data_IF_681144508396
#
_entry.id   IF_681144508396
#
_cell.length_a   1.000
_cell.length_b   1.000
_cell.length_c   1.000
_cell.angle_alpha   90.00
_cell.angle_beta   90.00
_cell.angle_gamma   90.00
#
_symmetry.space_group_name_H-M   'P 1'
#
loop_
_entity.id
_entity.type
_entity.pdbx_description
1 polymer ?
#
# COMPACT_ATOMS: atom_id res chain seq x y z
N UNK A 1 10.63 -7.79 -8.54
CA UNK A 1 9.56 -8.43 -9.31
C UNK A 1 8.24 -9.16 -8.60
N UNK A 2 7.22 -8.66 -9.23
CA UNK A 2 6.28 -9.40 -8.24
C UNK A 2 5.39 -10.38 -9.38
N UNK A 3 4.94 -11.86 -9.47
CA UNK A 3 4.54 -13.03 -10.24
C UNK A 3 3.06 -13.37 -9.54
N UNK A 4 2.40 -13.07 -10.03
CA UNK A 4 0.59 -13.56 -9.63
C UNK A 4 -0.11 -14.29 -10.38
N UNK A 5 -0.31 -15.87 -10.21
CA UNK A 5 -0.30 -16.97 -11.09
C UNK A 5 -1.86 -17.16 -10.89
N UNK A 6 -2.85 -16.97 -11.58
CA UNK A 6 -4.22 -17.79 -11.43
C UNK A 6 -5.09 -17.64 -9.97
N UNK A 7 -4.54 -16.55 -9.25
CA UNK A 7 -5.47 -16.50 -7.92
C UNK A 7 -6.53 -16.05 -7.88
N UNK A 8 -7.19 -16.62 -6.71
CA UNK A 8 -8.47 -16.30 -6.37
C UNK A 8 -8.78 -15.95 -5.19
N UNK A 9 -9.74 -15.28 -4.95
CA UNK A 9 -9.98 -15.01 -3.49
C UNK A 9 -11.70 -14.80 -3.02
N UNK A 10 -12.08 -15.69 -2.41
CA UNK A 10 -13.24 -16.14 -2.22
C UNK A 10 -13.54 -15.60 -0.37
N UNK A 11 -14.54 -14.70 -0.08
CA UNK A 11 -14.62 -15.02 1.18
C UNK A 11 -15.69 -15.69 1.98
N UNK A 12 -16.38 -16.00 2.99
CA UNK A 12 -17.47 -16.89 3.63
C UNK A 12 -17.72 -17.82 2.52
N UNK A 13 -16.80 -18.66 1.95
CA UNK A 13 -17.19 -19.82 1.26
C UNK A 13 -17.61 -21.01 1.64
N UNK A 14 -19.30 -21.22 0.97
CA UNK A 14 -19.99 -22.73 1.32
C UNK A 14 -21.00 -21.62 2.30
N UNK A 15 -21.02 -20.41 2.31
CA UNK A 15 -21.97 -19.61 3.31
C UNK A 15 -22.92 -19.10 2.33
N UNK A 16 -24.19 -18.63 2.99
CA UNK A 16 -25.33 -17.65 2.08
C UNK A 16 -24.38 -16.21 1.65
N UNK A 17 -23.67 -16.29 1.87
CA UNK A 17 -22.66 -14.56 1.84
C UNK A 17 -21.57 -14.51 1.35
N UNK A 18 -21.27 -15.93 0.91
CA UNK A 18 -19.80 -16.60 0.03
C UNK A 18 -19.86 -14.81 -1.35
N UNK A 19 -18.83 -14.62 -0.91
CA UNK A 19 -18.59 -13.34 -2.34
C UNK A 19 -17.00 -13.37 -2.60
N UNK A 20 -17.29 -13.88 -4.09
CA UNK A 20 -15.88 -13.82 -5.09
C UNK A 20 -15.22 -12.38 -5.05
N UNK A 21 -14.41 -12.27 -4.56
CA UNK A 21 -13.48 -10.86 -4.64
C UNK A 21 -12.73 -11.07 -5.10
N UNK A 22 -11.34 -11.70 -6.28
CA UNK A 22 -10.67 -12.15 -6.73
C UNK A 22 -10.80 -13.42 -7.47
N UNK A 23 -11.02 -12.93 -8.96
CA UNK A 23 -11.54 -14.43 -9.85
C UNK A 23 -10.09 -14.64 -10.88
N UNK A 24 -9.63 -15.42 -10.31
CA UNK A 24 -8.99 -16.38 -11.64
C UNK A 24 -7.58 -15.19 -12.30
N UNK A 25 -7.01 -14.27 -11.73
CA UNK A 25 -6.22 -12.86 -11.64
C UNK A 25 -5.06 -13.41 -12.09
N UNK A 26 -4.35 -13.21 -13.10
CA UNK A 26 -2.75 -12.98 -13.22
C UNK A 26 -2.00 -12.29 -13.54
N UNK A 27 -1.09 -11.83 -12.85
CA UNK A 27 -0.21 -10.35 -13.15
C UNK A 27 0.86 -10.54 -12.86
N UNK A 28 1.78 -9.95 -13.54
CA UNK A 28 3.31 -9.80 -13.68
C UNK A 28 3.67 -8.81 -13.46
N UNK A 29 4.53 -7.80 -12.61
CA UNK A 29 5.17 -6.65 -12.42
C UNK A 29 6.94 -6.75 -12.71
N UNK A 30 7.41 -6.10 -13.59
CA UNK A 30 8.72 -5.88 -13.33
C UNK A 30 9.59 -5.18 -12.11
N UNK A 31 10.94 -4.90 -12.28
CA UNK A 31 11.67 -3.96 -11.43
C UNK A 31 11.37 -2.98 -11.59
N UNK A 32 11.00 -1.57 -10.74
CA UNK A 32 11.19 -0.80 -11.30
C UNK A 32 9.53 -0.27 -11.71
N UNK A 33 8.42 -0.89 -12.19
CA UNK A 33 7.61 -0.35 -12.40
C UNK A 33 6.46 0.02 -11.47
N UNK A 34 6.38 1.33 -12.04
CA UNK A 34 5.13 2.33 -11.31
C UNK A 34 3.66 2.39 -11.69
N UNK A 35 2.94 0.84 -11.14
CA UNK A 35 1.71 0.53 -11.39
C UNK A 35 0.36 1.06 -10.67
N UNK A 36 -0.76 1.19 -11.43
CA UNK A 36 -1.59 1.81 -10.49
C UNK A 36 -2.71 0.74 -11.06
N UNK A 37 -3.61 0.53 -10.16
CA UNK A 37 -5.01 -0.34 -10.10
C UNK A 37 -6.32 0.67 -9.68
N UNK A 38 -6.62 0.53 -11.16
CA UNK A 38 -7.99 1.19 -11.38
C UNK A 38 -9.68 0.39 -11.27
N UNK A 39 -10.54 0.50 -11.26
CA UNK A 39 -11.86 0.28 -11.13
C UNK A 39 -12.60 0.83 -10.43
N UNK A 40 -13.85 0.33 -10.53
CA UNK A 40 -14.85 0.85 -9.32
C UNK A 40 -15.25 0.47 -8.10
N UNK A 41 -15.83 1.04 -7.35
CA UNK A 41 -15.75 0.61 -5.58
C UNK A 41 -16.85 -0.76 -5.90
N UNK A 42 -15.81 -1.64 -5.09
CA UNK A 42 -15.99 -3.29 -4.74
C UNK A 42 -15.49 -4.20 -5.92
N UNK A 43 -15.03 -3.71 -7.14
CA UNK A 43 -13.79 -4.01 -7.98
C UNK A 43 -12.41 -5.04 -7.36
N UNK A 44 -12.25 -4.90 -6.65
CA UNK A 44 -11.12 -5.76 -5.71
C UNK A 44 -10.28 -5.76 -5.51
N UNK A 45 -10.13 -4.28 -5.95
CA UNK A 45 -8.77 -3.24 -5.53
C UNK A 45 -7.76 -3.76 -4.27
N UNK A 46 -8.35 -3.45 -3.23
CA UNK A 46 -7.87 -3.29 -1.93
C UNK A 46 -7.67 -4.99 -1.43
N UNK A 47 -8.56 -5.96 -1.90
CA UNK A 47 -8.39 -7.07 -1.55
C UNK A 47 -7.22 -7.68 -2.53
N UNK A 48 -7.01 -7.24 -3.83
CA UNK A 48 -5.38 -7.59 -4.38
C UNK A 48 -4.69 -7.12 -3.71
N UNK A 49 -4.68 -5.89 -3.33
CA UNK A 49 -3.03 -5.70 -2.40
C UNK A 49 -2.97 -6.30 -1.40
N UNK A 50 -4.20 -6.57 -0.54
CA UNK A 50 -3.60 -6.92 0.84
C UNK A 50 -3.44 -8.46 0.27
N UNK A 51 -3.76 -9.50 -1.13
CA UNK A 51 -3.51 -10.66 -0.91
C UNK A 51 -1.82 -10.75 -1.38
N UNK A 52 -1.33 -9.27 -2.08
CA UNK A 52 -0.41 -8.89 -2.53
C UNK A 52 0.91 -8.83 -1.26
N UNK A 53 0.22 -8.03 -0.57
CA UNK A 53 0.98 -7.68 0.81
C UNK A 53 0.86 -9.27 1.68
N UNK A 54 0.28 -9.81 1.44
CA UNK A 54 0.49 -11.00 2.39
C UNK A 54 -0.51 -11.43 3.62
N UNK A 55 -1.28 -10.10 3.94
CA UNK A 55 -2.30 -9.92 4.78
C UNK A 55 -3.06 -11.21 4.48
N UNK A 56 -4.02 -11.13 3.17
CA UNK A 56 -4.86 -12.50 3.21
C UNK A 56 -4.12 -13.37 2.34
N UNK A 57 -4.24 -14.70 2.38
CA UNK A 57 -3.98 -16.14 1.74
C UNK A 57 -5.33 -15.79 0.50
N UNK A 58 -4.64 -16.46 -0.48
CA UNK A 58 -5.53 -16.65 -2.12
C UNK A 58 -6.06 -18.15 -1.47
N UNK A 59 -7.62 -18.13 -2.32
CA UNK A 59 -8.36 -19.32 -1.81
C UNK A 59 -7.86 -20.29 -3.16
N UNK A 60 -7.40 -19.95 -4.33
CA UNK A 60 -6.33 -20.44 -5.35
C UNK A 60 -5.28 -20.06 -6.10
N UNK A 61 -4.27 -20.42 -6.76
CA UNK A 61 -3.22 -19.88 -7.02
C UNK A 61 -2.22 -19.78 -6.33
N UNK A 62 -1.14 -18.64 -7.30
CA UNK A 62 -0.08 -18.21 -6.11
C UNK A 62 0.36 -16.98 -6.64
N UNK A 63 0.97 -16.91 -5.52
CA UNK A 63 1.44 -14.94 -5.25
C UNK A 63 3.03 -15.26 -4.94
N UNK A 64 4.35 -14.73 -6.16
CA UNK A 64 5.73 -15.16 -5.29
C UNK A 64 5.78 -13.34 -5.60
N UNK A 65 6.50 -13.01 -4.33
CA UNK A 65 7.21 -11.94 -4.19
C UNK A 65 8.87 -12.30 -3.83
N UNK A 66 8.96 -10.87 -4.56
CA UNK A 66 11.12 -11.16 -4.90
C UNK A 66 11.25 -10.00 -4.43
N UNK A 67 11.99 -9.99 -3.16
CA UNK A 67 12.20 -8.93 -2.28
C UNK A 67 11.40 -8.54 -1.11
N UNK A 68 11.50 -7.40 -0.55
CA UNK A 68 10.81 -6.61 1.10
C UNK A 68 9.61 -6.36 0.22
N UNK A 69 8.76 -6.27 1.07
CA UNK A 69 7.11 -5.48 0.35
C UNK A 69 7.69 -4.88 1.80
N UNK A 70 6.92 -3.46 1.71
CA UNK A 70 6.17 -2.55 2.49
C UNK A 70 5.19 -1.96 1.74
N UNK A 71 3.65 -2.89 2.57
CA UNK A 71 2.33 -2.34 2.36
C UNK A 71 1.88 -1.40 3.64
N UNK A 72 1.65 0.27 2.36
CA UNK A 72 1.58 1.46 3.49
C UNK A 72 -0.26 1.09 2.52
N UNK A 73 -0.95 -0.03 3.06
CA UNK A 73 -2.57 -0.09 3.20
C UNK A 73 -3.20 0.35 4.02
N UNK A 74 -3.04 0.20 5.53
CA UNK A 74 -3.57 0.61 6.22
C UNK A 74 -2.31 1.76 7.34
N UNK A 75 -2.11 2.25 6.93
CA UNK A 75 -0.84 3.49 8.14
C UNK A 75 -1.75 3.21 9.57
N UNK A 76 -0.54 2.45 9.84
CA UNK A 76 -0.93 2.57 11.71
C UNK A 76 -2.10 1.37 12.17
N UNK A 77 -2.40 0.42 11.16
CA UNK A 77 -2.93 -0.73 11.37
C UNK A 77 -2.13 -1.55 12.37
N UNK A 78 -2.50 -1.87 12.94
CA UNK A 78 -1.26 -3.38 14.03
C UNK A 78 -0.41 -2.21 14.94
N UNK A 79 -0.84 -0.82 15.27
CA UNK A 79 -0.46 0.11 16.38
C UNK A 79 -1.51 -0.94 17.73
N UNK A 80 -0.81 -0.29 18.61
CA UNK A 80 -1.70 -0.58 20.08
C UNK A 80 -1.57 0.49 20.73
N UNK A 81 -3.29 1.03 20.84
CA UNK A 81 -3.58 2.23 21.31
C UNK A 81 -3.27 2.50 22.76
N UNK A 82 -2.58 1.54 23.80
CA UNK A 82 -2.65 1.94 25.02
C UNK A 82 -0.76 2.18 24.64
N UNK A 83 0.10 1.98 24.37
CA UNK A 83 0.94 1.89 23.89
C UNK A 83 1.31 3.45 23.27
N UNK A 84 3.03 3.75 23.92
CA UNK A 84 3.09 5.12 23.29
C UNK A 84 3.35 5.34 21.84
N UNK A 85 4.05 6.51 21.58
CA UNK A 85 4.50 6.45 19.76
C UNK A 85 5.82 5.21 19.84
N UNK A 86 6.95 5.92 20.52
CA UNK A 86 8.16 5.24 20.74
C UNK A 86 7.85 3.24 21.24
N UNK A 87 6.64 3.16 21.93
CA UNK A 87 6.80 1.41 21.80
C UNK A 87 6.11 1.23 20.67
N UNK A 88 4.99 1.82 19.74
CA UNK A 88 5.01 1.30 18.59
C UNK A 88 5.82 1.64 17.31
N UNK A 89 6.58 2.09 17.46
CA UNK A 89 7.56 2.11 16.60
C UNK A 89 7.99 0.92 16.46
N UNK A 90 8.38 0.33 17.98
CA UNK A 90 9.21 -0.93 17.85
C UNK A 90 8.15 -2.50 17.63
N UNK A 91 6.84 -2.12 17.81
CA UNK A 91 5.80 -2.88 17.54
C UNK A 91 5.44 -3.05 15.82
N UNK A 92 5.21 -2.13 15.53
CA UNK A 92 4.69 -1.98 14.64
C UNK A 92 6.33 -2.22 13.21
N UNK A 93 6.79 -1.77 13.60
CA UNK A 93 8.51 -2.09 12.87
C UNK A 93 9.02 -3.50 12.74
N UNK A 94 8.50 -4.20 13.99
CA UNK A 94 8.75 -5.91 13.97
C UNK A 94 7.53 -6.60 13.39
N UNK A 95 6.51 -5.72 12.77
CA UNK A 95 5.25 -6.14 12.06
C UNK A 95 5.69 -6.22 10.90
N UNK A 96 6.18 -5.12 10.34
CA UNK A 96 7.15 -5.25 8.99
C UNK A 96 7.94 -5.76 8.79
N UNK A 97 8.74 -6.67 9.74
CA UNK A 97 9.92 -7.53 9.79
C UNK A 97 11.32 -7.22 9.89
N UNK A 98 11.24 -5.34 10.98
CA UNK A 98 12.82 -4.99 10.57
C UNK A 98 12.90 -5.86 12.59
N UNK A 99 14.50 -5.60 12.98
CA UNK A 99 14.96 -6.54 13.51
C UNK A 99 15.03 -4.59 15.00
N UNK A 100 15.02 -5.55 16.02
CA UNK A 100 15.04 -4.16 17.18
C UNK A 100 16.10 -3.57 16.89
N UNK A 101 17.46 -4.39 16.97
CA UNK A 101 18.29 -3.12 16.77
C UNK A 101 18.60 -2.34 15.51
N UNK A 102 17.82 -2.70 14.52
CA UNK A 102 17.73 -2.07 13.38
C UNK A 102 16.64 -0.57 13.21
N UNK A 103 15.72 -0.68 14.00
CA UNK A 103 14.83 0.39 15.20
C UNK A 103 15.47 0.83 15.70
N UNK A 104 16.68 0.38 16.57
CA UNK A 104 17.06 1.19 17.52
C UNK A 104 17.89 2.07 17.04
N UNK A 105 19.21 1.95 15.94
CA UNK A 105 19.87 2.75 15.16
C UNK A 105 18.99 3.46 14.25
N UNK A 106 17.18 3.13 13.34
CA UNK A 106 16.98 4.00 12.77
C UNK A 106 16.33 5.15 13.64
N UNK A 107 15.84 4.94 14.89
CA UNK A 107 14.64 5.38 15.77
C UNK A 107 14.83 7.06 15.23
N UNK A 108 16.03 8.13 15.65
CA UNK A 108 15.94 9.09 15.37
C UNK A 108 15.88 9.70 13.98
N UNK A 109 15.81 8.77 13.17
CA UNK A 109 15.43 9.53 11.61
C UNK A 109 13.65 8.98 11.52
N UNK A 110 13.43 8.12 12.23
CA UNK A 110 11.96 7.59 12.29
C UNK A 110 11.23 9.68 12.85
N UNK A 111 11.57 9.50 14.03
CA UNK A 111 11.35 10.42 15.27
C UNK A 111 11.33 11.79 14.35
N UNK A 112 12.32 12.29 13.84
CA UNK A 112 12.76 13.23 13.48
C UNK A 112 11.51 13.27 12.25
N UNK A 113 11.55 12.40 10.99
CA UNK A 113 10.91 12.45 9.76
C UNK A 113 8.97 12.56 10.11
N UNK A 114 8.41 12.23 11.39
CA UNK A 114 7.09 11.50 11.98
C UNK A 114 6.97 13.87 12.63
N UNK A 115 7.89 14.29 12.58
CA UNK A 115 7.42 15.45 12.98
C UNK A 115 6.56 15.64 14.97
N UNK A 116 6.61 14.37 15.37
CA UNK A 116 5.86 14.24 16.38
C UNK A 116 6.93 14.90 18.45
N UNK A 117 7.77 15.12 17.79
CA UNK A 117 8.25 15.81 19.08
C UNK A 117 8.09 15.00 20.30
N UNK A 118 7.76 15.86 21.45
CA UNK A 118 7.44 15.14 22.96
C UNK A 118 6.44 14.03 22.68
N UNK A 119 5.45 13.89 21.69
CA UNK A 119 4.28 13.65 21.47
C UNK A 119 4.49 11.95 21.33
N UNK A 120 5.72 11.48 21.12
CA UNK A 120 6.28 10.39 20.73
C UNK A 120 6.16 9.28 22.41
N UNK A 121 6.47 10.06 23.27
CA UNK A 121 5.93 9.74 24.80
C UNK A 121 4.56 9.50 25.18
N UNK A 122 3.90 9.79 24.10
CA UNK A 122 2.59 9.76 24.50
C UNK A 122 1.70 8.46 23.92
N UNK A 123 0.69 7.71 24.81
CA UNK A 123 -0.24 6.80 24.26
C UNK A 123 -0.63 7.25 22.59
N UNK A 124 -1.03 6.08 22.12
CA UNK A 124 -1.30 6.42 20.58
C UNK A 124 -2.98 6.78 20.74
N UNK A 125 -3.54 6.37 21.45
CA UNK A 125 -5.08 5.94 21.41
C UNK A 125 -5.35 7.77 21.77
N UNK A 126 -4.37 9.16 22.17
CA UNK A 126 -4.63 10.22 22.06
C UNK A 126 -4.35 10.79 21.08
N UNK A 127 -3.71 10.10 20.08
CA UNK A 127 -2.83 11.17 18.88
C UNK A 127 -4.31 10.92 18.04
N UNK A 128 -4.05 12.27 17.09
CA UNK A 128 -5.15 12.40 15.96
C UNK A 128 -4.77 11.44 14.89
N UNK A 129 -5.73 11.23 13.85
CA UNK A 129 -5.28 10.63 12.41
C UNK A 129 -3.78 10.62 11.99
N UNK A 130 -4.10 12.10 11.81
CA UNK A 130 -3.08 12.95 10.90
C UNK A 130 -1.92 12.29 11.84
N UNK A 131 -1.26 12.62 13.19
CA UNK A 131 -0.59 12.13 14.34
C UNK A 131 0.10 10.80 14.08
N UNK A 132 -1.06 9.62 13.87
CA UNK A 132 -0.66 7.87 13.97
C UNK A 132 -0.54 7.92 12.12
N UNK A 133 -0.65 8.46 11.17
CA UNK A 133 -0.45 8.28 9.94
C UNK A 133 0.85 8.77 9.77
N UNK A 134 1.28 10.07 10.17
CA UNK A 134 2.75 10.05 10.11
C UNK A 134 3.72 9.29 10.85
N UNK A 135 3.38 8.84 12.03
CA UNK A 135 4.31 7.42 12.61
C UNK A 135 3.91 6.65 11.77
N UNK A 136 3.31 6.28 11.41
CA UNK A 136 2.84 4.76 10.63
C UNK A 136 4.01 4.79 8.89
N UNK A 137 3.89 6.31 9.10
CA UNK A 137 4.12 6.39 7.46
C UNK A 137 5.84 6.57 7.25
N UNK A 138 6.45 6.82 8.61
CA UNK A 138 7.73 7.66 8.80
C UNK A 138 8.57 5.85 9.11
N UNK A 139 7.82 4.88 9.98
CA UNK A 139 8.15 3.81 10.16
C UNK A 139 8.33 2.51 9.14
N UNK A 140 6.79 2.92 8.07
CA UNK A 140 7.16 1.71 6.39
C UNK A 140 8.10 2.52 5.67
N UNK A 141 8.68 3.86 5.91
CA UNK A 141 9.28 4.43 4.92
C UNK A 141 11.02 5.12 5.49
N UNK A 142 11.66 3.76 6.57
CA UNK A 142 12.49 4.11 6.94
C UNK A 142 13.74 3.52 6.19
N UNK A 143 13.12 2.33 6.01
CA UNK A 143 13.84 1.56 4.29
C UNK A 143 13.17 1.58 3.41
N UNK A 144 14.10 1.57 1.81
CA UNK A 144 13.64 1.72 0.89
C UNK A 144 12.95 0.24 0.80
N UNK A 145 12.09 -0.39 0.42
CA UNK A 145 11.38 -1.64 -0.19
C UNK A 145 11.72 -1.96 -1.40
N UNK A 146 12.38 -3.28 -2.19
CA UNK A 146 12.33 -3.81 -3.32
C UNK A 146 10.42 -3.56 -3.89
N UNK A 147 9.57 -3.73 -3.39
CA UNK A 147 7.85 -3.50 -3.61
C UNK A 147 7.45 -2.48 -2.66
N UNK A 148 6.31 -1.56 -3.18
CA UNK A 148 5.56 -0.37 -2.45
C UNK A 148 5.13 -0.70 -2.87
N UNK A 149 3.86 -0.31 -1.77
CA UNK A 149 2.49 -0.82 -1.93
C UNK A 149 1.44 0.61 -1.64
N UNK A 150 1.06 1.16 -1.66
CA UNK A 150 0.14 2.15 -1.66
C UNK A 150 -1.35 2.00 -1.60
N UNK A 151 -2.32 2.63 -1.00
CA UNK A 151 -3.79 2.67 -0.94
C UNK A 151 -4.30 3.93 -0.42
N UNK A 152 -4.46 4.52 -1.23
CA UNK A 152 -4.90 6.37 -1.10
C UNK A 152 -3.80 7.01 0.25
N UNK A 153 -2.99 6.30 0.56
CA UNK A 153 -2.32 6.64 1.97
C UNK A 153 -1.51 8.39 1.80
N UNK A 154 -1.69 8.83 0.17
CA UNK A 154 -1.05 10.20 0.03
C UNK A 154 -1.87 11.48 0.48
N UNK A 155 -2.95 11.47 0.73
CA UNK A 155 -3.59 12.25 1.66
C UNK A 155 -3.37 12.77 3.40
N UNK A 156 -2.36 11.75 4.04
CA UNK A 156 -1.83 11.76 4.98
C UNK A 156 -1.19 13.17 5.57
N UNK A 157 -2.00 13.61 6.51
CA UNK A 157 -1.71 14.61 7.37
C UNK A 157 -1.84 16.17 6.75
N UNK A 158 -0.94 17.39 7.34
CA UNK A 158 -1.47 18.20 6.66
C UNK A 158 -0.65 18.28 5.42
N UNK A 159 -1.24 19.42 4.55
CA UNK A 159 -0.29 20.02 3.56
C UNK A 159 1.43 20.09 3.41
N UNK A 160 1.81 20.36 4.51
CA UNK A 160 3.23 20.39 4.43
C UNK A 160 4.02 18.91 4.61
N UNK A 161 3.44 18.26 5.20
CA UNK A 161 3.70 16.66 5.41
C UNK A 161 3.53 16.01 4.57
N UNK A 162 2.35 16.54 3.44
CA UNK A 162 2.09 15.56 2.25
C UNK A 162 3.43 15.34 1.48
N UNK A 163 3.38 16.80 1.10
CA UNK A 163 5.44 17.42 0.31
C UNK A 163 6.13 16.70 0.72
N UNK A 164 6.37 16.17 2.18
CA UNK A 164 7.58 15.82 2.79
C UNK A 164 7.35 14.45 2.18
N UNK A 165 5.92 13.90 2.43
CA UNK A 165 6.45 12.20 2.05
C UNK A 165 6.17 12.32 0.16
N UNK A 166 5.63 13.17 -0.38
CA UNK A 166 5.35 13.03 -1.83
C UNK A 166 6.97 12.92 -2.17
N UNK A 167 8.43 13.86 -1.37
CA UNK A 167 9.56 13.76 -1.75
C UNK A 167 10.02 12.94 -1.44
N UNK A 168 9.82 11.83 -0.30
CA UNK A 168 10.67 10.43 0.37
C UNK A 168 10.13 9.62 -1.10
N UNK A 169 8.79 9.48 -1.32
CA UNK A 169 8.32 8.52 -2.83
C UNK A 169 9.15 8.94 -3.57
N UNK A 170 8.85 9.61 -3.99
CA UNK A 170 9.78 10.68 -5.33
C UNK A 170 11.18 9.67 -5.43
N UNK A 171 12.21 10.12 -4.58
CA UNK A 171 13.41 9.46 -4.48
C UNK A 171 13.51 7.96 -4.01
N UNK A 172 12.40 7.29 -3.86
CA UNK A 172 12.26 5.47 -3.67
C UNK A 172 11.99 5.40 -5.14
N UNK A 173 11.20 6.10 -6.04
CA UNK A 173 10.51 5.94 -7.33
C UNK A 173 12.39 6.17 -8.29
N UNK A 174 13.13 7.58 -8.22
CA UNK A 174 14.44 7.26 -8.91
C UNK A 174 15.35 6.75 -8.43
N UNK A 175 14.94 5.73 -7.15
CA UNK A 175 15.88 4.25 -6.73
C UNK A 175 15.66 3.32 -7.68
N UNK A 176 14.28 3.01 -8.49
CA UNK A 176 14.23 1.97 -8.94
C UNK A 176 12.79 0.89 -8.10
N UNK A 177 12.25 1.54 -7.02
CA UNK A 177 11.70 0.48 -6.76
C UNK A 177 10.36 0.27 -7.35
N UNK A 178 9.63 -0.67 -7.09
CA UNK A 178 8.48 -0.84 -7.76
C UNK A 178 7.45 -0.49 -7.25
N UNK A 179 6.22 0.11 -7.42
CA UNK A 179 5.09 0.20 -7.11
C UNK A 179 4.06 0.00 -7.76
N UNK A 180 2.58 -0.02 -6.45
CA UNK A 180 1.33 -0.42 -6.48
C UNK A 180 0.82 0.29 -6.29
N UNK A 181 0.06 1.15 -6.64
CA UNK A 181 -0.60 2.08 -6.12
C UNK A 181 -1.85 1.86 -6.17
N UNK A 182 -2.73 2.45 -5.39
CA UNK A 182 -4.37 2.76 -5.52
C UNK A 182 -4.49 4.11 -5.24
N UNK A 183 -5.37 4.84 -6.17
CA UNK A 183 -6.09 6.13 -6.33
C UNK A 183 -7.56 6.34 -6.96
N UNK A 184 -8.39 7.16 -6.45
CA UNK A 184 -9.46 7.50 -7.52
C UNK A 184 -9.14 8.91 -7.92
N UNK A 185 -7.87 9.40 -7.86
CA UNK A 185 -7.58 10.61 -8.48
C UNK A 185 -7.25 10.49 -9.93
N UNK A 186 -7.75 10.42 -10.86
CA UNK A 186 -6.65 10.11 -12.50
C UNK A 186 -5.64 11.04 -12.46
N UNK A 187 -5.98 12.34 -12.16
CA UNK A 187 -4.64 13.05 -12.35
C UNK A 187 -3.66 12.78 -11.31
N UNK A 188 -3.49 12.75 -10.35
CA UNK A 188 -2.88 11.06 -9.74
C UNK A 188 -2.57 10.63 -10.26
N UNK A 189 -2.97 9.91 -10.74
CA UNK A 189 -2.51 8.59 -11.21
C UNK A 189 -2.07 8.81 -12.55
N UNK A 190 -1.98 9.53 -13.28
CA UNK A 190 -1.49 9.69 -14.97
C UNK A 190 -0.31 10.94 -14.78
N UNK A 191 -0.26 11.01 -13.67
CA UNK A 191 1.22 12.03 -13.16
C UNK A 191 2.34 11.19 -13.13
N UNK A 192 1.77 10.26 -11.78
CA UNK A 192 3.09 9.22 -10.89
C UNK A 192 3.48 7.77 -11.90
N UNK A 193 1.96 7.13 -12.68
CA UNK A 193 2.15 6.16 -12.76
C UNK A 193 2.63 6.08 -14.82
N UNK A 194 2.84 5.24 -14.77
CA UNK A 194 3.56 5.13 -16.09
C UNK A 194 2.55 3.65 -16.99
N UNK A 195 2.20 2.76 -15.91
CA UNK A 195 1.65 1.80 -16.27
C UNK A 195 0.22 1.79 -15.43
N UNK A 196 -0.72 1.13 -16.09
CA UNK A 196 -2.59 0.79 -15.09
C UNK A 196 -2.59 -0.99 -15.33
N UNK A 197 -3.29 -1.15 -14.29
CA UNK A 197 -4.43 -2.61 -14.05
C UNK A 197 -5.59 -2.19 -13.98
N UNK A 198 -6.38 -2.37 -14.75
CA UNK A 198 -7.93 -2.10 -14.72
C UNK A 198 -8.49 -3.92 -14.53
N UNK A 199 -9.47 -3.32 -12.92
CA UNK A 199 -10.21 -4.41 -12.28
C UNK A 199 -11.57 -3.91 -12.26
N UNK A 200 -12.82 -5.52 -12.64
CA UNK A 200 -13.48 -5.28 -12.27
C UNK A 200 -14.01 -6.53 -11.83
N UNK A 201 -14.82 -6.50 -11.31
CA UNK A 201 -15.67 -7.79 -10.12
C UNK A 201 -14.89 -8.69 -10.08
N UNK A 202 -13.45 -8.09 -9.74
CA UNK A 202 -12.44 -9.59 -9.16
C UNK A 202 -11.32 -9.72 -10.64
N UNK A 203 -12.01 -9.50 -11.66
CA UNK A 203 -10.96 -9.57 -12.92
C UNK A 203 -10.06 -9.01 -13.17
N UNK A 204 -9.26 -9.06 -13.64
CA UNK A 204 -8.23 -8.34 -15.04
C UNK A 204 -8.68 -7.99 -16.19
N UNK A 205 -9.16 -7.09 -16.59
CA UNK A 205 -10.01 -6.38 -18.18
C UNK A 205 -8.87 -5.90 -18.30
N UNK A 206 -7.97 -4.96 -18.05
CA UNK A 206 -6.83 -4.29 -18.86
C UNK A 206 -5.88 -4.39 -18.17
N UNK A 207 -4.34 -4.28 -18.50
CA UNK A 207 -3.38 -4.08 -18.38
C UNK A 207 -2.23 -3.42 -19.34
N UNK A 208 -1.39 -2.44 -19.06
CA UNK A 208 -0.70 -1.94 -20.43
C UNK A 208 -0.38 -0.47 -19.54
N UNK A 209 -0.19 0.58 -20.67
CA UNK A 209 -0.11 1.85 -20.59
C UNK A 209 -1.03 2.74 -20.12
N UNK A 210 -0.70 3.55 -19.17
CA UNK A 210 -1.63 4.61 -18.07
C UNK A 210 -2.82 4.87 -19.06
N UNK A 211 -2.37 5.48 -20.30
CA UNK A 211 -3.38 6.16 -20.97
C UNK A 211 -4.29 5.64 -21.58
N UNK A 212 -3.88 4.43 -22.36
CA UNK A 212 -4.70 3.01 -22.86
C UNK A 212 -5.43 2.65 -21.92
N UNK A 213 -5.06 2.32 -20.81
CA UNK A 213 -6.32 1.73 -20.01
C UNK A 213 -7.07 2.94 -19.33
N UNK A 214 -7.20 3.92 -19.20
CA UNK A 214 -7.20 4.90 -18.46
C UNK A 214 -9.01 5.51 -19.38
N UNK A 215 -8.14 5.35 -20.96
CA UNK A 215 -9.00 5.27 -22.08
C UNK A 215 -10.42 3.98 -21.91
N UNK A 216 -9.67 3.24 -21.94
CA UNK A 216 -10.71 1.75 -21.25
C UNK A 216 -11.63 2.35 -20.22
N UNK A 217 -11.34 2.71 -18.91
CA UNK A 217 -11.85 2.73 -17.60
C UNK A 217 -12.40 4.06 -17.71
N UNK A 218 -12.58 5.18 -18.43
CA UNK A 218 -13.23 6.23 -18.83
C UNK A 218 -14.88 5.97 -19.58
N UNK A 219 -14.58 4.92 -21.06
CA UNK A 219 -15.48 4.54 -21.54
C UNK A 219 -16.31 3.72 -20.75
N UNK A 220 -16.08 2.88 -19.78
CA UNK A 220 -16.78 1.72 -18.67
C UNK A 220 -17.51 3.10 -17.65
N UNK A 221 -17.40 4.03 -17.49
CA UNK A 221 -17.99 5.15 -16.65
C UNK A 221 -19.10 5.46 -17.21
N UNK A 222 -18.72 5.40 -18.49
CA UNK A 222 -20.50 5.88 -19.56
C UNK A 222 -21.46 5.27 -19.89
N UNK A 223 -21.18 3.92 -19.34
CA UNK A 223 -22.12 3.02 -19.82
C UNK A 223 -22.88 2.81 -18.30
#
# INVERSE_FOLDING_TARGET
MLDIQNISKTFEKGTVNEHVAINNLSLKLEDGEFVTVVGSNGAGKSTLLKVIAGVYKPTTGTVKRYGHIAPMIELGAGFDPNYTGRENVFLYGSVLGFSREFLEEKYDEILEFSELGEFIDVPIKNYSSGMRARLGFSIATVVEPEILILDEVLSVGDAKFRKKCERKMQKMFDHGVTVLFVSHSLAQVKRLCNKAILLEHGQLIAQGDIDDVSEIYERKLEE
#
